data_IF_150610692534
#
_entry.id   IF_150610692534
#
_cell.length_a   1.000
_cell.length_b   1.000
_cell.length_c   1.000
_cell.angle_alpha   90.00
_cell.angle_beta   90.00
_cell.angle_gamma   90.00
#
_symmetry.space_group_name_H-M   'P 1'
#
loop_
_entity.id
_entity.type
_entity.pdbx_description
1 polymer ?
#
# COMPACT_ATOMS: atom_id res chain seq x y z
N UNK A 1 1.50 -13.48 -16.39
CA UNK A 1 2.58 -13.35 -17.33
C UNK A 1 4.02 -13.41 -16.22
N UNK A 2 5.03 -13.53 -16.06
CA UNK A 2 6.12 -13.02 -15.14
C UNK A 2 6.30 -11.92 -15.07
N UNK A 3 5.90 -10.93 -13.91
CA UNK A 3 5.89 -9.60 -13.68
C UNK A 3 7.64 -9.12 -14.04
N UNK A 4 7.78 -7.82 -14.14
CA UNK A 4 9.28 -7.56 -14.97
C UNK A 4 9.82 -7.28 -13.77
N UNK A 5 11.36 -6.96 -13.49
CA UNK A 5 11.95 -6.70 -12.72
C UNK A 5 11.73 -4.94 -12.91
N UNK A 6 11.84 -4.63 -11.61
CA UNK A 6 11.05 -3.09 -11.36
C UNK A 6 12.26 -2.46 -10.88
N UNK A 7 12.95 -3.64 -10.00
CA UNK A 7 14.50 -2.79 -9.11
C UNK A 7 15.25 -3.51 -9.40
N UNK A 8 16.34 -3.05 -9.40
CA UNK A 8 17.67 -3.29 -9.22
C UNK A 8 18.91 -2.84 -7.90
N UNK A 9 19.15 -3.68 -7.21
CA UNK A 9 19.59 -3.48 -5.83
C UNK A 9 21.16 -3.36 -6.24
N UNK A 10 22.22 -2.53 -6.35
CA UNK A 10 23.33 -2.70 -6.98
C UNK A 10 24.26 -2.97 -5.81
N UNK A 11 25.30 -3.72 -6.01
CA UNK A 11 26.94 -3.72 -4.91
C UNK A 11 27.78 -3.24 -5.82
N UNK A 12 28.37 -2.05 -5.72
CA UNK A 12 28.86 -1.26 -6.82
C UNK A 12 28.90 -1.31 -8.38
N UNK A 13 29.63 -1.94 -9.18
CA UNK A 13 28.87 -2.38 -10.35
C UNK A 13 27.92 -3.66 -10.90
N UNK A 14 27.64 -4.18 -9.74
CA UNK A 14 27.01 -5.90 -10.02
C UNK A 14 25.54 -5.80 -9.22
N UNK A 15 24.99 -6.36 -9.92
CA UNK A 15 23.53 -6.64 -9.17
C UNK A 15 23.54 -7.33 -8.61
N UNK A 16 23.20 -6.95 -7.23
CA UNK A 16 22.97 -7.95 -6.02
C UNK A 16 21.74 -8.83 -6.15
N UNK A 17 20.90 -7.86 -6.28
CA UNK A 17 19.39 -8.68 -5.89
C UNK A 17 18.11 -8.12 -7.52
N UNK A 18 17.54 -8.27 -7.86
CA UNK A 18 16.24 -7.58 -8.76
C UNK A 18 14.41 -7.95 -8.26
N UNK A 19 14.40 -7.07 -8.05
CA UNK A 19 12.74 -7.21 -7.74
C UNK A 19 11.78 -7.57 -8.49
N UNK A 20 10.76 -7.97 -8.94
CA UNK A 20 9.86 -8.30 -9.76
C UNK A 20 8.41 -7.67 -9.19
N UNK A 21 7.86 -7.12 -10.03
CA UNK A 21 6.79 -6.64 -9.29
C UNK A 21 5.10 -5.83 -10.30
N UNK A 22 4.22 -5.36 -10.19
CA UNK A 22 3.31 -4.98 -10.67
C UNK A 22 2.90 -3.92 -10.46
N UNK A 23 2.20 -2.31 -10.83
CA UNK A 23 2.52 -1.50 -10.64
C UNK A 23 1.00 -0.82 -11.18
N UNK A 24 0.19 -0.24 -10.67
CA UNK A 24 -0.95 0.35 -11.38
C UNK A 24 -1.11 2.07 -10.66
N UNK A 25 -1.55 2.73 -11.31
CA UNK A 25 -1.70 4.23 -11.01
C UNK A 25 -2.89 4.29 -11.74
N UNK A 26 -3.95 5.34 -10.81
CA UNK A 26 -5.37 5.58 -10.86
C UNK A 26 -5.39 7.25 -10.72
N UNK A 27 -6.65 7.85 -11.92
CA UNK A 27 -6.44 9.15 -11.33
C UNK A 27 -7.75 9.08 -9.97
N UNK A 28 -8.18 10.23 -9.50
CA UNK A 28 -9.13 10.56 -8.58
C UNK A 28 -10.61 10.42 -9.18
N UNK A 29 -10.79 9.71 -10.23
CA UNK A 29 -11.66 9.10 -10.97
C UNK A 29 -11.98 7.37 -11.33
N UNK A 30 -10.53 7.37 -10.60
CA UNK A 30 -10.66 5.91 -10.82
C UNK A 30 -10.17 5.45 -12.21
N UNK A 31 -9.92 6.18 -13.33
CA UNK A 31 -9.32 5.66 -14.38
C UNK A 31 -7.75 5.22 -14.24
N UNK A 32 -7.41 4.05 -14.96
CA UNK A 32 -6.32 3.88 -15.10
C UNK A 32 -5.09 5.08 -15.85
N UNK A 33 -3.83 5.22 -15.46
CA UNK A 33 -3.53 5.89 -15.78
C UNK A 33 -1.82 5.80 -16.28
N UNK A 34 -1.69 4.34 -15.46
CA UNK A 34 -0.27 3.65 -16.14
C UNK A 34 -0.38 2.39 -15.20
N UNK A 35 0.01 1.16 -16.09
CA UNK A 35 0.41 0.13 -15.80
C UNK A 35 1.36 -0.19 -16.01
N UNK A 36 1.98 -1.69 -14.92
CA UNK A 36 3.10 -2.30 -15.12
C UNK A 36 2.91 -4.01 -14.69
N UNK A 37 2.95 -4.81 -16.03
CA UNK A 37 3.14 -6.01 -14.99
C UNK A 37 1.67 -6.86 -14.99
N UNK A 38 1.29 -7.55 -14.21
CA UNK A 38 0.30 -8.38 -14.07
C UNK A 38 -0.62 -7.62 -12.74
N UNK A 39 -1.30 -6.27 -12.55
CA UNK A 39 -2.02 -5.58 -11.97
C UNK A 39 -3.45 -6.31 -11.91
N UNK A 40 -3.70 -7.36 -12.45
CA UNK A 40 -5.00 -8.05 -11.87
C UNK A 40 -5.21 -9.07 -11.56
N UNK A 41 -3.57 -9.41 -10.95
CA UNK A 41 -3.52 -10.58 -10.26
C UNK A 41 -4.00 -9.91 -8.96
N UNK A 42 -4.74 -10.89 -8.08
CA UNK A 42 -4.89 -10.78 -6.59
C UNK A 42 -3.74 -11.11 -5.87
N UNK A 43 -3.62 -9.90 -4.54
CA UNK A 43 -2.62 -10.45 -3.71
C UNK A 43 -3.07 -10.14 -2.24
N UNK A 44 -2.64 -10.63 -1.30
CA UNK A 44 -2.70 -9.82 0.11
C UNK A 44 -2.14 -8.66 0.20
N UNK A 45 -3.62 -7.83 0.91
CA UNK A 45 -2.92 -6.46 0.88
C UNK A 45 -1.28 -6.46 2.05
N UNK A 46 -1.55 -7.15 2.97
CA UNK A 46 -0.49 -7.12 3.92
C UNK A 46 -1.19 -5.89 4.97
N UNK A 47 -0.19 -5.52 5.13
CA UNK A 47 -0.09 -3.96 6.14
C UNK A 47 -0.77 -2.92 5.32
N UNK A 48 -1.26 -3.01 4.44
CA UNK A 48 -1.74 -1.77 3.29
C UNK A 48 -2.95 -1.57 3.99
N UNK A 49 -4.04 -2.64 4.51
CA UNK A 49 -5.20 -2.83 4.86
C UNK A 49 -5.71 -1.94 6.20
N UNK A 50 -4.46 -1.62 7.05
CA UNK A 50 -4.54 -0.46 8.23
C UNK A 50 -5.73 0.49 8.04
N UNK A 51 -5.57 1.16 7.06
CA UNK A 51 -6.58 2.79 6.62
C UNK A 51 -7.60 1.86 6.76
N UNK A 52 -8.22 0.75 6.10
CA UNK A 52 -9.17 0.20 5.90
C UNK A 52 -9.33 -1.00 7.43
N UNK A 53 -8.74 -0.91 8.12
CA UNK A 53 -9.15 -1.82 9.52
C UNK A 53 -9.28 -0.82 10.68
N UNK A 54 -9.11 0.92 10.11
CA UNK A 54 -8.85 1.52 11.20
C UNK A 54 -10.52 2.35 11.07
N UNK A 55 -10.89 1.97 10.07
CA UNK A 55 -12.39 2.80 9.93
C UNK A 55 -13.49 2.52 10.86
N UNK A 56 -13.47 1.20 11.32
CA UNK A 56 -14.83 0.78 12.53
C UNK A 56 -13.88 1.74 13.84
N UNK A 57 -12.70 2.23 14.01
CA UNK A 57 -12.72 2.50 15.47
C UNK A 57 -13.07 4.33 14.92
N UNK A 58 -13.42 4.85 13.77
CA UNK A 58 -14.13 5.97 13.72
C UNK A 58 -15.29 5.61 13.31
N UNK A 59 -15.70 4.92 12.64
CA UNK A 59 -17.48 4.69 12.63
C UNK A 59 -18.21 3.96 13.46
N UNK A 60 -17.87 3.57 14.42
CA UNK A 60 -18.26 3.12 15.74
C UNK A 60 -18.61 4.58 16.90
N UNK A 61 -17.70 5.19 16.48
CA UNK A 61 -17.65 6.42 17.88
C UNK A 61 -17.05 6.31 18.87
N UNK A 62 -15.90 5.15 18.83
CA UNK A 62 -14.62 5.04 19.52
C UNK A 62 -13.58 5.95 19.44
N UNK A 63 -13.50 6.76 18.80
CA UNK A 63 -12.43 8.04 18.29
C UNK A 63 -12.96 9.03 19.29
N UNK A 64 -13.97 9.37 19.23
CA UNK A 64 -14.93 10.30 19.62
C UNK A 64 -15.58 10.78 21.01
N UNK A 65 -15.31 8.94 21.31
CA UNK A 65 -15.47 8.81 23.23
C UNK A 65 -13.86 8.77 23.53
N UNK A 66 -13.35 8.47 23.02
CA UNK A 66 -11.83 8.49 23.91
C UNK A 66 -10.89 9.45 23.84
N UNK A 67 -11.65 10.78 22.59
CA UNK A 67 -11.05 12.05 22.36
C UNK A 67 -9.60 11.63 21.66
N UNK A 68 -9.64 10.76 20.56
CA UNK A 68 -8.19 10.10 19.76
C UNK A 68 -8.33 11.33 18.72
N UNK A 69 -7.47 11.54 18.09
CA UNK A 69 -7.24 13.20 17.67
C UNK A 69 -6.34 12.32 16.01
N UNK A 70 -6.16 13.23 15.24
CA UNK A 70 -4.64 13.10 14.00
C UNK A 70 -3.90 11.93 14.48
N UNK A 71 -3.10 12.31 15.97
CA UNK A 71 -2.14 11.58 16.05
C UNK A 71 -2.62 9.88 16.39
N UNK A 72 -3.83 9.89 16.54
CA UNK A 72 -3.92 8.30 17.29
C UNK A 72 -4.58 8.15 16.35
N UNK A 73 -5.59 8.34 15.21
CA UNK A 73 -5.87 7.46 13.88
C UNK A 73 -4.34 7.76 12.93
N UNK A 74 -3.34 8.48 12.96
CA UNK A 74 -2.09 8.40 12.32
C UNK A 74 -1.91 7.09 12.60
N UNK A 75 -1.60 6.89 13.71
CA UNK A 75 -0.88 5.50 14.35
C UNK A 75 -1.86 4.54 14.30
N UNK A 76 -3.16 4.27 14.06
CA UNK A 76 -3.90 3.18 13.68
C UNK A 76 -4.19 3.25 12.00
N UNK A 77 -3.47 4.04 11.68
CA UNK A 77 -3.34 3.46 10.12
C UNK A 77 -1.57 3.07 9.66
N UNK A 78 -1.03 3.08 11.28
CA UNK A 78 0.16 3.20 10.44
C UNK A 78 1.30 1.83 10.64
N UNK A 79 2.00 1.50 9.64
CA UNK A 79 2.47 -0.08 9.98
C UNK A 79 3.65 0.22 10.51
N UNK A 80 2.89 -0.57 12.03
CA UNK A 80 4.53 -1.52 12.84
C UNK A 80 4.77 -2.30 12.58
#
# INVERSE_FOLDING_TARGET
MTNPVLIEVLRGAIVESAHRGSVAVFDGDGKPVWEIGDTAKSVFPRSAVKAIQALPLVESGAADAYGFGNRELALACASH
#
